data_IF_775707555836
#
_entry.id   IF_775707555836
#
_cell.length_a   1.000
_cell.length_b   1.000
_cell.length_c   1.000
_cell.angle_alpha   90.00
_cell.angle_beta   90.00
_cell.angle_gamma   90.00
#
_symmetry.space_group_name_H-M   'P 1'
#
loop_
_entity.id
_entity.type
_entity.pdbx_description
1 polymer ?
#
# COMPACT_ATOMS: atom_id res chain seq x y z
N UNK A 1 -7.07 23.79 -3.66
CA UNK A 1 -7.02 22.28 -3.58
C UNK A 1 -7.29 22.22 -2.07
N UNK A 2 -7.86 20.55 -1.86
CA UNK A 2 -8.27 20.24 -0.45
C UNK A 2 -6.91 19.23 0.00
N UNK A 3 -6.44 20.21 0.88
CA UNK A 3 -5.49 18.60 1.14
C UNK A 3 -6.31 17.51 2.55
N UNK A 4 -5.80 16.63 2.55
CA UNK A 4 -6.09 15.68 3.00
C UNK A 4 -5.41 16.21 4.49
N UNK A 5 -6.07 15.71 6.09
CA UNK A 5 -5.30 15.43 7.10
C UNK A 5 -4.95 13.96 7.66
N UNK A 6 -4.62 14.26 9.27
CA UNK A 6 -4.50 13.28 10.07
C UNK A 6 -5.49 12.45 10.36
N UNK A 7 -6.96 13.36 10.24
CA UNK A 7 -8.41 12.56 10.42
C UNK A 7 -8.65 11.67 9.33
N UNK A 8 -7.71 11.41 7.81
CA UNK A 8 -7.92 10.39 7.35
C UNK A 8 -9.76 10.14 6.48
N UNK A 9 -10.02 11.53 6.33
CA UNK A 9 -11.31 11.43 5.85
C UNK A 9 -11.93 10.97 4.60
N UNK A 10 -12.09 9.86 3.97
CA UNK A 10 -12.64 9.17 3.08
C UNK A 10 -12.15 9.82 1.92
N UNK A 11 -13.25 10.63 2.00
CA UNK A 11 -13.44 11.73 0.68
C UNK A 11 -12.39 12.63 0.13
N UNK A 12 -11.92 13.13 1.45
CA UNK A 12 -10.78 14.04 1.14
C UNK A 12 -9.28 13.33 0.90
N UNK A 13 -9.15 11.91 1.28
CA UNK A 13 -8.03 11.16 0.85
C UNK A 13 -8.50 10.66 -0.90
N UNK A 14 -9.54 10.70 -1.04
CA UNK A 14 -9.61 9.99 -2.63
C UNK A 14 -9.61 11.08 -3.53
N UNK A 15 -10.41 12.13 -2.87
CA UNK A 15 -10.16 13.69 -3.87
C UNK A 15 -8.31 14.06 -4.19
N UNK A 16 -7.76 13.67 -3.12
CA UNK A 16 -6.36 13.72 -2.95
C UNK A 16 -5.87 13.34 -4.12
N UNK A 17 -6.23 11.34 -3.91
CA UNK A 17 -5.28 10.28 -5.20
C UNK A 17 -5.87 10.84 -6.46
N UNK A 18 -7.30 11.45 -6.64
CA UNK A 18 -7.39 12.01 -8.20
C UNK A 18 -6.93 12.55 -8.26
N UNK A 19 -6.38 14.03 -7.83
CA UNK A 19 -5.88 15.07 -8.55
C UNK A 19 -4.27 14.38 -8.79
N UNK A 20 -3.83 13.52 -8.61
CA UNK A 20 -1.86 13.04 -8.82
C UNK A 20 -2.19 11.91 -10.16
N UNK A 21 -3.79 10.95 -10.17
CA UNK A 21 -3.18 9.90 -10.73
C UNK A 21 -2.70 9.91 -11.99
N UNK A 22 -2.63 11.02 -12.64
CA UNK A 22 -2.43 10.71 -14.63
C UNK A 22 -0.59 10.86 -13.99
N UNK A 23 -0.29 11.81 -13.03
CA UNK A 23 1.42 11.52 -13.03
C UNK A 23 1.63 10.49 -11.56
N UNK A 24 0.94 9.97 -10.94
CA UNK A 24 1.38 9.20 -9.68
C UNK A 24 2.39 8.57 -9.98
N UNK A 25 2.89 7.51 -10.74
CA UNK A 25 3.89 6.13 -10.97
C UNK A 25 4.88 7.00 -11.23
N UNK A 26 4.92 8.28 -12.43
CA UNK A 26 6.28 8.99 -12.40
C UNK A 26 6.88 9.52 -11.45
N UNK A 27 6.14 10.34 -10.51
CA UNK A 27 6.33 11.40 -9.29
C UNK A 27 6.40 10.47 -8.10
N UNK A 28 6.19 9.08 -8.28
CA UNK A 28 6.46 8.47 -7.11
C UNK A 28 8.07 7.82 -7.25
N UNK A 29 8.02 7.53 -8.41
CA UNK A 29 9.40 7.07 -8.78
C UNK A 29 10.92 7.63 -9.16
N UNK A 30 10.36 9.42 -9.14
CA UNK A 30 11.33 10.43 -9.40
C UNK A 30 11.59 10.69 -7.87
N UNK A 31 10.71 10.89 -7.13
CA UNK A 31 10.72 11.05 -5.39
C UNK A 31 11.42 10.62 -4.77
N UNK A 32 11.10 9.02 -4.58
CA UNK A 32 11.54 7.78 -4.55
C UNK A 32 12.96 7.02 -4.68
N UNK A 33 13.57 8.05 -5.72
CA UNK A 33 15.03 7.91 -6.35
C UNK A 33 14.97 6.92 -7.11
N UNK A 34 13.76 5.84 -7.47
CA UNK A 34 13.67 4.81 -8.39
C UNK A 34 13.54 3.73 -7.39
N UNK A 35 13.98 3.86 -6.07
CA UNK A 35 13.78 2.85 -4.94
C UNK A 35 11.95 1.93 -4.56
N UNK A 36 10.91 3.13 -5.35
CA UNK A 36 9.72 2.17 -5.97
C UNK A 36 9.58 0.69 -6.71
N UNK A 37 10.71 1.05 -7.38
CA UNK A 37 10.83 -0.47 -8.24
C UNK A 37 11.33 -1.51 -7.44
N UNK A 38 12.41 -1.09 -6.80
CA UNK A 38 13.30 -1.82 -6.20
C UNK A 38 12.32 -2.83 -4.68
N UNK A 39 11.23 -2.02 -3.94
CA UNK A 39 10.51 -2.23 -3.41
C UNK A 39 9.20 -3.19 -3.71
N UNK A 40 8.88 -2.63 -5.54
CA UNK A 40 7.51 -3.15 -5.76
C UNK A 40 7.97 -4.74 -6.39
N UNK A 41 9.19 -4.88 -6.77
CA UNK A 41 10.44 -6.02 -7.04
C UNK A 41 9.99 -7.16 -5.51
N UNK A 42 10.42 -6.45 -4.33
CA UNK A 42 10.01 -6.94 -2.97
C UNK A 42 9.40 -7.79 -2.46
N UNK A 43 7.83 -6.36 -3.29
CA UNK A 43 6.98 -7.08 -3.14
C UNK A 43 6.15 -8.57 -3.47
N UNK A 44 6.33 -8.31 -4.92
CA UNK A 44 6.29 -9.61 -6.13
C UNK A 44 6.80 -10.70 -5.24
N UNK A 45 8.13 -10.99 -4.95
CA UNK A 45 8.51 -12.16 -4.24
C UNK A 45 7.99 -12.66 -3.24
N UNK A 46 7.39 -11.64 -1.95
CA UNK A 46 6.48 -11.77 -1.06
C UNK A 46 5.63 -12.75 -1.25
N UNK A 47 4.81 -12.20 -2.19
CA UNK A 47 3.50 -12.08 -2.51
C UNK A 47 3.51 -14.24 -3.13
N UNK A 48 4.66 -14.12 -4.00
CA UNK A 48 4.90 -15.79 -4.59
C UNK A 48 3.74 -15.99 -5.80
N UNK A 49 3.50 -14.68 -6.76
CA UNK A 49 2.32 -15.39 -7.11
C UNK A 49 2.37 -16.69 -8.14
N UNK A 50 1.30 -17.69 -8.09
CA UNK A 50 1.39 -18.38 -9.57
C UNK A 50 0.30 -18.85 -10.18
N UNK A 51 0.09 -19.34 -11.21
CA UNK A 51 -0.93 -19.44 -12.50
C UNK A 51 -2.43 -20.11 -11.60
N UNK A 52 -3.58 -19.28 -11.61
CA UNK A 52 -5.03 -19.32 -11.42
C UNK A 52 -4.86 -19.53 -9.88
N UNK A 53 -4.33 -18.72 -9.08
CA UNK A 53 -4.26 -18.38 -8.16
C UNK A 53 -4.98 -16.91 -8.03
N UNK A 54 -6.07 -16.71 -6.78
CA UNK A 54 -7.05 -15.43 -6.67
C UNK A 54 -5.96 -14.57 -5.88
N UNK A 55 -5.62 -13.25 -6.38
CA UNK A 55 -4.97 -12.31 -5.68
C UNK A 55 -5.63 -10.93 -5.56
N UNK A 56 -5.62 -10.25 -4.36
CA UNK A 56 -6.22 -9.07 -4.21
C UNK A 56 -4.86 -7.96 -3.96
N UNK A 57 -4.73 -7.04 -4.96
CA UNK A 57 -4.20 -5.83 -4.24
C UNK A 57 -4.90 -4.59 -4.08
N UNK A 58 -4.87 -4.58 -2.94
CA UNK A 58 -5.79 -3.40 -2.39
C UNK A 58 -5.24 -1.80 -2.38
N UNK A 59 -5.78 -0.67 -2.52
CA UNK A 59 -5.37 0.26 -2.63
C UNK A 59 -4.33 0.38 -3.93
N UNK A 60 -4.44 -0.63 -4.94
CA UNK A 60 -3.60 -0.84 -6.26
C UNK A 60 -3.49 0.27 -7.10
N UNK A 61 -4.28 1.71 -6.88
CA UNK A 61 -4.17 2.94 -7.49
C UNK A 61 -4.32 2.26 -8.55
N UNK A 62 -3.36 2.81 -9.56
CA UNK A 62 -3.12 2.64 -11.18
C UNK A 62 -2.88 1.02 -11.72
N UNK A 63 -3.13 0.08 -10.70
CA UNK A 63 -2.96 -1.42 -11.12
C UNK A 63 -1.14 -1.66 -11.82
N UNK A 64 -0.19 -0.61 -11.53
CA UNK A 64 1.05 -0.91 -11.49
C UNK A 64 1.48 -2.16 -10.69
N UNK A 65 1.35 -1.69 -9.54
CA UNK A 65 1.83 -3.17 -8.50
C UNK A 65 1.48 -4.16 -9.10
N UNK A 66 -0.27 -4.21 -9.61
CA UNK A 66 -1.13 -5.51 -10.01
C UNK A 66 -0.09 -6.01 -11.01
N UNK A 67 0.15 -5.29 -12.08
CA UNK A 67 0.46 -6.27 -13.08
C UNK A 67 1.26 -7.04 -13.31
N UNK A 68 2.71 -7.35 -12.27
CA UNK A 68 3.10 -8.43 -12.38
C UNK A 68 3.33 -9.99 -11.82
N UNK A 69 1.89 -9.70 -10.96
CA UNK A 69 1.22 -10.66 -10.10
C UNK A 69 0.24 -11.38 -11.38
N UNK A 70 -0.41 -10.74 -12.88
CA UNK A 70 -0.96 -10.86 -14.03
C UNK A 70 -0.37 -12.12 -14.95
N UNK A 71 1.04 -11.36 -15.04
CA UNK A 71 2.32 -11.58 -15.79
C UNK A 71 2.82 -12.74 -15.24
N UNK A 72 2.87 -13.51 -13.90
CA UNK A 72 2.71 -14.63 -13.26
C UNK A 72 1.46 -15.40 -13.33
N UNK A 73 0.37 -14.98 -14.06
CA UNK A 73 -0.58 -15.94 -14.72
C UNK A 73 -1.18 -15.77 -12.93
N UNK A 74 -1.37 -15.30 -12.13
CA UNK A 74 -2.44 -15.19 -11.35
C UNK A 74 -3.79 -14.47 -11.80
N UNK A 75 -5.07 -14.58 -11.37
CA UNK A 75 -6.21 -14.20 -11.06
C UNK A 75 -5.95 -12.17 -10.65
N UNK A 76 -5.91 -11.46 -10.75
CA UNK A 76 -5.76 -10.35 -10.09
C UNK A 76 -7.40 -9.40 -9.78
N UNK A 77 -7.55 -8.79 -8.81
CA UNK A 77 -8.34 -7.98 -8.67
C UNK A 77 -7.14 -6.29 -7.82
N UNK A 78 -7.32 -5.87 -8.77
CA UNK A 78 -6.94 -4.45 -8.08
C UNK A 78 -8.07 -3.35 -7.34
N UNK A 79 -8.20 -3.21 -6.58
CA UNK A 79 -9.43 -2.43 -5.32
C UNK A 79 -8.25 -1.16 -5.03
N UNK A 80 -9.43 -0.35 -5.49
CA UNK A 80 -9.33 1.07 -4.70
C UNK A 80 -9.93 1.92 -4.74
N UNK A 81 -9.82 2.97 -3.57
CA UNK A 81 -11.31 3.48 -3.01
C UNK A 81 -11.20 4.97 -4.01
N UNK A 82 -9.78 5.53 -4.68
CA UNK A 82 -10.38 6.40 -5.40
C UNK A 82 -10.30 6.24 -7.09
N UNK A 83 -11.24 6.74 -6.96
CA UNK A 83 -12.01 6.75 -8.63
C UNK A 83 -11.28 6.67 -9.91
N UNK A 84 -10.45 8.04 -9.53
CA UNK A 84 -9.36 8.57 -10.42
C UNK A 84 -8.76 7.77 -10.63
N UNK A 85 -7.70 6.84 -9.99
CA UNK A 85 -6.77 6.13 -9.83
C UNK A 85 -7.37 5.01 -10.36
N UNK A 86 -8.22 4.04 -10.23
CA UNK A 86 -9.41 3.24 -11.16
C UNK A 86 -9.55 3.40 -12.20
N UNK A 87 -10.07 4.75 -12.96
CA UNK A 87 -10.03 5.64 -14.05
C UNK A 87 -8.97 5.26 -14.82
N UNK A 88 -7.64 5.89 -14.39
CA UNK A 88 -6.77 5.60 -15.31
C UNK A 88 -6.49 4.21 -15.26
N UNK A 89 -6.18 3.29 -14.58
CA UNK A 89 -5.82 2.13 -13.99
C UNK A 89 -6.29 1.13 -15.30
N UNK A 90 -7.79 1.17 -15.35
CA UNK A 90 -8.41 0.09 -16.71
C UNK A 90 -7.97 1.14 -17.66
N UNK A 91 -8.01 2.04 -18.12
CA UNK A 91 -7.36 2.57 -19.72
C UNK A 91 -5.85 2.17 -20.03
N UNK A 92 -4.57 2.27 -18.77
CA UNK A 92 -2.99 2.05 -18.81
C UNK A 92 -3.29 0.17 -18.44
N UNK A 93 -3.87 -0.53 -18.00
CA UNK A 93 -4.00 -1.86 -17.96
C UNK A 93 -5.24 -2.25 -18.07
N UNK A 94 -6.12 -2.97 -19.48
CA UNK A 94 -7.26 -3.20 -19.34
C UNK A 94 -7.24 -4.79 -19.46
N UNK A 95 -6.02 -5.29 -19.47
CA UNK A 95 -6.01 -6.57 -19.14
C UNK A 95 -6.52 -7.18 -17.22
N UNK A 96 -6.08 -5.77 -16.60
CA UNK A 96 -6.74 -5.98 -14.97
C UNK A 96 -8.09 -5.74 -14.38
N UNK A 97 -8.73 -6.57 -13.36
CA UNK A 97 -10.12 -6.25 -13.09
C UNK A 97 -9.69 -5.47 -11.75
N UNK A 98 -10.71 -3.87 -12.28
CA UNK A 98 -10.20 -3.14 -10.70
C UNK A 98 -11.87 -3.03 -10.65
N UNK A 99 -11.70 -2.90 -9.12
CA UNK A 99 -13.21 -2.76 -8.63
C UNK A 99 -12.84 -1.96 -7.37
N UNK A 100 -14.12 -0.74 -7.20
CA UNK A 100 -14.37 0.26 -6.62
C UNK A 100 -14.33 -0.32 -4.84
N UNK A 101 -13.33 -0.34 -4.09
CA UNK A 101 -13.68 -0.75 -2.97
C UNK A 101 -13.20 0.12 -1.54
N UNK A 102 -13.74 0.14 -0.35
CA UNK A 102 -13.36 0.31 0.63
C UNK A 102 -12.88 -0.76 1.71
N UNK A 103 -11.31 -0.34 2.26
CA UNK A 103 -10.56 -1.08 2.95
C UNK A 103 -11.54 -1.39 4.03
N UNK A 104 -12.08 -1.31 4.72
CA UNK A 104 -13.31 -1.14 5.96
C UNK A 104 -14.43 -2.35 5.40
N UNK A 105 -14.99 -2.35 4.46
CA UNK A 105 -15.69 -2.98 4.08
C UNK A 105 -16.00 -3.31 2.63
N UNK A 106 -14.89 -4.46 2.15
CA UNK A 106 -14.25 -5.22 0.85
C UNK A 106 -15.72 -5.34 0.56
N UNK A 107 -15.86 -5.34 -1.32
CA UNK A 107 -17.07 -6.11 -1.72
C UNK A 107 -16.37 -7.50 -2.02
N UNK A 108 -16.31 -8.09 -1.28
CA UNK A 108 -15.88 -9.43 -1.78
C UNK A 108 -16.17 -10.77 -0.73
N UNK A 109 -16.69 -11.83 -0.73
CA UNK A 109 -16.95 -13.12 -0.52
C UNK A 109 -15.60 -13.35 0.52
N UNK A 110 -16.34 -13.94 1.57
CA UNK A 110 -15.07 -14.94 2.65
C UNK A 110 -14.23 -15.67 1.49
N UNK A 111 -12.97 -15.79 2.15
CA UNK A 111 -12.38 -16.84 1.79
C UNK A 111 -12.16 -16.75 0.11
N UNK A 112 -11.84 -15.80 -0.35
CA UNK A 112 -11.74 -15.77 -1.85
C UNK A 112 -10.48 -15.71 -2.52
N UNK A 113 -9.47 -14.98 -1.55
CA UNK A 113 -8.42 -15.02 -2.14
C UNK A 113 -7.29 -16.17 -1.59
N UNK A 114 -6.29 -16.64 -2.40
CA UNK A 114 -4.95 -17.02 -2.04
C UNK A 114 -4.06 -16.10 -1.46
N UNK A 115 -3.69 -14.65 -2.01
CA UNK A 115 -3.35 -13.51 -1.24
C UNK A 115 -3.66 -12.56 -1.26
N UNK A 116 -3.46 -11.80 -0.43
CA UNK A 116 -3.83 -10.36 -0.63
C UNK A 116 -2.36 -9.65 -0.18
N UNK A 117 -2.64 -8.23 -0.73
CA UNK A 117 -1.72 -7.40 -0.68
C UNK A 117 -2.27 -5.62 -0.46
N UNK A 118 -1.30 -5.17 0.23
CA UNK A 118 -1.60 -3.09 0.13
C UNK A 118 -0.10 -3.01 -0.01
N UNK A 119 0.45 -2.10 -0.48
CA UNK A 119 1.60 -1.30 -0.92
C UNK A 119 1.33 0.32 -0.86
N UNK A 120 1.34 0.95 0.27
CA UNK A 120 1.61 2.31 0.57
C UNK A 120 0.57 2.63 0.77
N UNK A 121 -0.69 2.18 1.59
CA UNK A 121 -1.88 2.40 1.33
C UNK A 121 -2.69 2.39 2.68
N UNK A 122 -2.17 1.33 3.37
CA UNK A 122 -3.07 0.95 4.73
C UNK A 122 -3.04 2.30 5.92
N UNK A 123 -1.78 3.39 5.72
CA UNK A 123 -1.46 4.08 6.58
C UNK A 123 -2.27 5.49 6.46
N UNK A 124 -2.85 5.37 5.00
CA UNK A 124 -3.91 6.13 4.69
C UNK A 124 -5.69 5.58 5.56
N UNK A 125 -5.59 4.50 5.57
CA UNK A 125 -6.80 4.17 6.43
C UNK A 125 -7.57 4.43 7.65
N UNK A 126 -8.53 5.35 8.04
CA UNK A 126 -9.32 5.51 9.09
C UNK A 126 -8.53 4.33 10.23
N UNK A 127 -9.12 3.34 10.22
CA UNK A 127 -9.14 1.89 10.84
C UNK A 127 -8.30 1.47 10.66
N UNK A 128 -6.67 1.01 10.92
CA UNK A 128 -5.99 -0.07 10.45
C UNK A 128 -6.34 -1.44 10.59
N UNK A 129 -6.68 -1.80 12.10
CA UNK A 129 -7.43 -3.44 12.61
C UNK A 129 -8.60 -3.74 12.26
N UNK A 130 -9.16 -2.65 11.85
CA UNK A 130 -10.74 -2.75 11.01
C UNK A 130 -10.44 -3.46 9.29
N UNK A 131 -9.47 -2.33 8.71
CA UNK A 131 -8.74 -3.29 7.52
C UNK A 131 -8.27 -4.34 7.43
N UNK A 132 -7.26 -4.66 8.19
CA UNK A 132 -6.75 -5.99 8.72
C UNK A 132 -7.40 -7.19 8.43
N UNK A 133 -8.62 -6.59 9.49
CA UNK A 133 -9.93 -8.10 10.18
C UNK A 133 -10.17 -8.29 8.33
N UNK A 134 -10.35 -7.06 7.68
CA UNK A 134 -11.77 -7.01 6.62
C UNK A 134 -10.33 -8.05 5.28
N UNK A 135 -8.85 -7.93 4.74
CA UNK A 135 -8.19 -8.58 4.14
C UNK A 135 -8.30 -9.71 5.18
N UNK A 136 -8.07 -10.04 5.99
CA UNK A 136 -7.93 -11.97 6.86
C UNK A 136 -9.57 -12.66 6.66
N UNK A 137 -10.91 -11.73 6.66
CA UNK A 137 -12.09 -12.20 6.27
C UNK A 137 -11.78 -12.96 4.58
N UNK A 138 -11.80 -12.07 3.90
CA UNK A 138 -11.47 -12.20 2.50
C UNK A 138 -10.41 -13.06 1.87
N UNK A 139 -9.47 -13.31 3.12
CA UNK A 139 -8.44 -14.57 2.16
C UNK A 139 -8.36 -16.20 3.04
N UNK A 140 -8.51 -16.73 1.86
CA UNK A 140 -8.89 -18.53 2.12
C UNK A 140 -7.82 -18.57 3.46
N UNK A 141 -8.55 -19.95 4.23
CA UNK A 141 -7.76 -20.64 5.05
C UNK A 141 -6.04 -21.19 4.46
N UNK A 142 -5.14 -20.61 4.80
CA UNK A 142 -3.90 -20.76 4.89
C UNK A 142 -3.45 -19.85 3.75
N UNK A 143 -4.18 -18.78 3.44
CA UNK A 143 -3.44 -18.13 2.66
C UNK A 143 -3.04 -16.42 3.01
N UNK A 144 -1.66 -15.76 2.48
CA UNK A 144 -0.56 -15.23 2.72
C UNK A 144 -1.52 -13.53 2.57
N UNK A 145 -0.97 -12.23 3.72
CA UNK A 145 -0.97 -11.46 3.30
C UNK A 145 0.60 -10.52 3.38
N UNK A 146 0.33 -9.53 2.35
CA UNK A 146 2.08 -8.42 2.27
C UNK A 146 1.34 -7.45 2.29
N UNK A 147 2.07 -6.99 3.16
CA UNK A 147 1.73 -5.34 3.42
C UNK A 147 2.95 -4.55 3.15
N UNK A 148 3.33 -3.67 2.60
CA UNK A 148 4.36 -3.25 2.29
C UNK A 148 4.14 -1.49 2.04
N UNK A 149 4.93 -0.96 3.32
CA UNK A 149 4.74 0.44 3.89
C UNK A 149 6.10 1.02 4.63
N UNK A 150 5.58 2.39 5.05
CA UNK A 150 6.69 3.41 4.98
C UNK A 150 7.06 3.04 6.53
N UNK A 151 7.84 3.13 7.14
CA UNK A 151 8.43 2.46 8.20
C UNK A 151 9.96 3.80 9.02
N UNK A 152 9.83 3.16 9.82
CA UNK A 152 11.18 3.91 10.99
C UNK A 152 12.75 3.51 10.41
N UNK A 153 13.64 3.84 10.00
CA UNK A 153 14.94 3.76 9.78
C UNK A 153 15.23 2.82 11.81
N UNK A 154 16.22 2.04 11.11
CA UNK A 154 16.65 1.31 12.45
C UNK A 154 17.68 2.12 13.02
N UNK A 155 18.71 2.08 11.82
CA UNK A 155 20.00 2.72 12.50
C UNK A 155 19.94 4.47 12.23
N UNK A 156 20.07 5.09 13.70
CA UNK A 156 19.70 6.37 14.29
C UNK A 156 20.40 7.51 13.13
N UNK A 157 21.21 7.31 12.61
CA UNK A 157 21.70 8.39 11.88
C UNK A 157 21.07 8.49 10.28
N UNK A 158 20.80 7.52 10.12
CA UNK A 158 19.71 7.22 8.74
C UNK A 158 18.37 7.78 9.46
N UNK A 159 17.33 7.37 10.39
CA UNK A 159 16.72 8.17 10.96
C UNK A 159 16.87 9.48 10.58
N UNK A 160 17.65 9.87 11.30
CA UNK A 160 17.62 11.21 11.54
C UNK A 160 17.82 12.69 10.00
N UNK A 161 18.23 11.69 9.33
CA UNK A 161 18.91 11.86 7.94
C UNK A 161 17.50 11.72 7.14
N UNK A 162 16.57 10.80 7.14
CA UNK A 162 15.28 10.46 6.56
C UNK A 162 14.20 11.64 7.00
N UNK A 163 14.20 11.98 8.12
CA UNK A 163 13.35 12.75 8.76
C UNK A 163 13.60 14.01 8.06
N UNK A 164 14.94 14.81 8.27
CA UNK A 164 15.21 15.79 7.55
C UNK A 164 14.87 15.89 6.16
N UNK A 165 14.51 14.56 5.63
CA UNK A 165 14.59 14.98 4.29
C UNK A 165 12.97 15.03 4.11
N UNK A 166 12.49 14.39 4.92
CA UNK A 166 10.93 14.32 4.55
C UNK A 166 10.42 15.61 4.58
N UNK A 167 10.90 16.35 6.04
CA UNK A 167 10.35 17.31 6.43
C UNK A 167 10.64 18.77 5.75
N UNK A 168 12.04 18.96 5.30
CA UNK A 168 12.61 20.29 5.19
C UNK A 168 12.85 19.93 3.43
N UNK A 169 13.30 19.13 3.31
CA UNK A 169 13.83 18.93 1.42
C UNK A 169 12.17 18.48 0.24
N UNK A 170 11.68 17.26 1.21
CA UNK A 170 10.58 17.00 0.31
C UNK A 170 9.44 17.90 -0.05
N UNK A 171 8.98 18.64 0.56
CA UNK A 171 8.25 19.77 0.41
C UNK A 171 8.46 20.80 -0.64
N UNK A 172 9.59 21.40 -0.68
CA UNK A 172 9.67 22.32 -1.72
C UNK A 172 9.96 21.28 -3.02
N UNK A 173 11.12 20.32 -2.77
CA UNK A 173 10.95 19.62 -4.39
C UNK A 173 9.67 18.93 -4.74
N UNK A 174 8.75 18.37 -4.08
CA UNK A 174 7.46 18.50 -4.73
C UNK A 174 6.40 19.69 -5.29
N UNK A 175 6.66 20.87 -4.99
CA UNK A 175 6.32 21.90 -5.13
C UNK A 175 7.32 22.43 -6.72
N UNK A 176 8.11 21.43 -7.29
CA UNK A 176 8.94 21.84 -8.38
C UNK A 176 8.46 20.55 -9.51
N UNK A 177 7.76 20.24 -9.28
CA UNK A 177 7.47 18.77 -9.21
C UNK A 177 6.35 18.26 -9.88
N UNK A 178 5.48 18.19 -8.85
CA UNK A 178 4.18 17.59 -8.72
C UNK A 178 3.03 18.44 -8.37
N UNK A 179 1.91 18.22 -9.80
CA UNK A 179 0.94 18.73 -9.66
C UNK A 179 -0.12 19.10 -8.35
N UNK A 180 -0.10 18.87 -7.24
CA UNK A 180 -0.60 18.53 -5.91
C UNK A 180 0.52 19.01 -4.88
N UNK A 181 1.53 19.81 -4.50
CA UNK A 181 2.17 19.75 -3.51
C UNK A 181 2.05 19.45 -2.10
N UNK A 182 0.44 19.67 -1.42
CA UNK A 182 -0.04 19.64 -0.52
C UNK A 182 -0.28 17.91 -0.32
N UNK A 183 -0.18 17.35 -1.21
CA UNK A 183 -0.57 15.87 -0.61
C UNK A 183 0.97 14.95 -0.46
N UNK A 184 2.42 15.72 -0.94
CA UNK A 184 3.43 15.54 -0.21
C UNK A 184 4.06 15.89 1.17
N UNK A 185 3.12 16.62 1.78
CA UNK A 185 3.44 17.82 2.68
C UNK A 185 2.42 16.44 4.01
N UNK A 186 1.08 15.61 3.33
CA UNK A 186 0.38 15.13 3.98
C UNK A 186 1.38 13.43 3.50
N UNK A 187 1.96 13.18 2.80
CA UNK A 187 3.23 12.11 2.75
C UNK A 187 3.70 12.27 4.10
N UNK A 188 4.54 13.38 4.38
CA UNK A 188 5.27 13.65 5.29
C UNK A 188 5.37 13.18 6.70
N UNK A 189 3.62 13.84 6.82
CA UNK A 189 3.33 14.23 8.06
C UNK A 189 2.33 12.59 8.37
N UNK A 190 2.33 12.13 7.40
CA UNK A 190 1.40 10.57 7.59
C UNK A 190 2.84 9.78 7.97
N UNK A 191 3.45 9.59 7.10
CA UNK A 191 4.92 8.84 7.71
C UNK A 191 5.02 8.54 8.64
N UNK A 192 5.55 10.25 9.19
CA UNK A 192 5.70 10.25 10.88
C UNK A 192 4.60 9.75 12.11
N UNK A 193 3.39 9.75 11.32
CA UNK A 193 2.29 9.33 12.69
C UNK A 193 2.39 8.20 12.59
N UNK A 194 2.79 7.12 11.25
CA UNK A 194 2.34 5.79 11.14
C UNK A 194 3.99 5.11 11.77
N UNK A 195 2.83 3.74 12.57
CA UNK A 195 3.70 3.10 13.18
C UNK A 195 5.12 2.49 12.87
N UNK A 196 6.09 1.98 13.86
CA UNK A 196 7.45 1.42 13.26
C UNK A 196 6.96 0.09 12.61
N UNK A 197 7.72 -0.91 12.27
CA UNK A 197 7.96 -2.04 12.36
C UNK A 197 6.90 -3.02 13.23
N UNK A 198 7.97 -3.59 14.22
CA UNK A 198 7.54 -4.16 15.39
C UNK A 198 5.79 -3.45 15.94
N UNK A 199 5.19 -2.50 15.76
CA UNK A 199 4.00 -2.39 16.07
C UNK A 199 2.97 -2.28 15.56
N UNK A 200 3.21 -2.36 13.99
CA UNK A 200 2.70 -2.99 12.77
C UNK A 200 2.30 -4.12 12.69
N UNK A 201 3.38 -5.41 12.75
CA UNK A 201 3.40 -6.48 13.10
C UNK A 201 2.48 -7.24 14.37
N UNK A 202 2.64 -6.25 15.40
CA UNK A 202 1.38 -6.48 16.43
C UNK A 202 -0.07 -6.30 15.82
N UNK A 203 -0.21 -4.80 15.15
CA UNK A 203 -1.71 -4.62 14.92
C UNK A 203 -2.31 -5.72 13.84
N UNK A 204 -1.27 -6.62 12.89
CA UNK A 204 -1.17 -7.58 11.96
C UNK A 204 -2.25 -8.71 13.12
N UNK A 205 -0.96 -9.07 13.72
CA UNK A 205 -1.31 -10.03 15.34
C UNK A 205 -2.70 -9.84 15.69
N UNK A 206 -3.00 -9.01 16.49
CA UNK A 206 -4.55 -8.41 16.86
C UNK A 206 -4.96 -8.67 15.97
N UNK A 207 -5.02 -8.57 14.59
CA UNK A 207 -6.59 -8.54 13.41
C UNK A 207 -6.85 -10.16 13.55
N UNK A 208 -5.90 -11.01 14.06
CA UNK A 208 -6.33 -12.46 13.73
C UNK A 208 -5.12 -12.79 12.88
N UNK A 209 -3.89 -12.48 12.12
CA UNK A 209 -3.14 -13.12 11.27
C UNK A 209 -2.17 -13.67 11.78
N UNK A 210 -1.83 -14.86 11.58
CA UNK A 210 -0.63 -16.04 11.82
C UNK A 210 1.08 -15.60 11.59
N UNK A 211 1.32 -16.24 12.22
CA UNK A 211 3.17 -16.26 11.44
C UNK A 211 3.45 -15.00 10.91
N UNK A 212 3.80 -13.73 11.36
CA UNK A 212 3.90 -12.87 11.46
C UNK A 212 4.84 -12.49 11.51
N UNK A 213 5.29 -11.70 10.65
CA UNK A 213 7.10 -11.60 10.27
C UNK A 213 7.63 -10.01 9.57
N UNK A 214 8.47 -9.64 9.37
CA UNK A 214 8.92 -8.31 8.73
C UNK A 214 10.31 -8.42 8.49
N UNK A 215 10.29 -7.83 6.81
CA UNK A 215 12.24 -7.46 6.36
C UNK A 215 12.00 -5.50 6.11
N UNK A 216 13.28 -5.28 6.42
CA UNK A 216 13.50 -3.95 6.41
C UNK A 216 13.79 -4.02 4.75
N UNK A 217 13.40 -2.60 4.32
CA UNK A 217 13.78 -2.55 2.85
C UNK A 217 14.67 -1.04 2.78
N UNK A 218 15.79 -1.11 2.07
CA UNK A 218 15.72 0.47 2.21
C UNK A 218 16.29 1.17 3.28
N UNK A 219 17.19 -0.10 4.26
CA UNK A 219 17.45 0.50 5.51
C UNK A 219 16.43 0.65 6.86
N UNK A 220 15.23 0.52 6.68
CA UNK A 220 14.08 0.46 7.28
C UNK A 220 13.08 1.79 6.98
N UNK A 221 13.69 2.65 5.95
CA UNK A 221 12.41 3.53 5.10
C UNK A 221 11.55 3.00 4.94
N UNK A 222 11.35 1.84 4.84
CA UNK A 222 10.28 0.91 3.96
C UNK A 222 10.23 -0.51 4.59
N UNK A 223 9.19 -0.95 5.15
CA UNK A 223 8.94 -2.49 5.70
C UNK A 223 7.96 -3.53 5.12
N UNK A 224 8.57 -4.71 4.55
CA UNK A 224 7.61 -5.14 3.98
C UNK A 224 7.19 -6.77 4.89
N UNK A 225 5.97 -6.96 5.57
CA UNK A 225 5.23 -7.54 6.63
C UNK A 225 4.98 -8.88 6.18
N UNK A 226 5.08 -9.89 6.43
CA UNK A 226 4.16 -11.11 5.66
C UNK A 226 3.66 -11.51 6.96
N UNK A 227 2.45 -12.59 6.90
CA UNK A 227 1.73 -13.06 7.65
C UNK A 227 0.58 -14.00 6.82
N UNK A 228 0.16 -15.43 7.70
CA UNK A 228 -0.78 -16.27 7.14
C UNK A 228 -2.02 -16.17 7.41
N UNK A 229 -2.93 -16.33 6.81
CA UNK A 229 -4.41 -16.66 7.87
C UNK A 229 -4.12 -18.34 8.27
N UNK A 230 -4.14 -18.41 9.65
CA UNK A 230 -4.71 -19.68 10.42
C UNK A 230 -5.37 -20.75 9.39
N UNK A 231 -4.97 -21.92 9.25
CA UNK A 231 -5.97 -23.11 8.84
C UNK A 231 -6.61 -23.43 10.09
N UNK A 232 -8.02 -23.39 9.77
CA UNK A 232 -8.87 -23.70 11.12
C UNK A 232 -8.72 -26.26 10.97
N UNK A 233 -8.01 -25.96 12.00
CA UNK A 233 -7.70 -27.38 12.50
C UNK A 233 -8.92 -28.19 12.14
#
# INVERSE_FOLDING_TARGET
>A
MIRADLDKQPADIARMFDDVAQRYDVTNDLLSLGQARYWRRAVVRAVDPAPGQAILDLAAGTGTSSTPFADAGAQVVACDFSQGMLSVGQQRQPGLAFVAGDALALPFADASFDAVTISFGLRNVTDTGSALSELLRVTKPGGRLVVCEFSSPTWAPLRTLYQEYLMRALPPLARTVCSNPDAYVYLAESIRAWPNQSRLAALIADAGWGSVGWRDLTGGIVALHRATRTREA
#
